data_IF_383653681228
#
_entry.id   IF_383653681228
#
_cell.length_a   1.000
_cell.length_b   1.000
_cell.length_c   1.000
_cell.angle_alpha   90.00
_cell.angle_beta   90.00
_cell.angle_gamma   90.00
#
_symmetry.space_group_name_H-M   'P 1'
#
loop_
_entity.id
_entity.type
_entity.pdbx_description
1 polymer ?
#
# COMPACT_ATOMS: atom_id res chain seq x y z
N UNK A 1 -11.56 -25.37 1.17
CA UNK A 1 -11.58 -25.64 2.92
C UNK A 1 -11.62 -24.30 3.92
N UNK A 2 -12.68 -23.81 3.89
CA UNK A 2 -13.28 -22.37 4.39
C UNK A 2 -13.53 -22.79 5.75
N UNK A 3 -12.36 -22.45 6.91
CA UNK A 3 -12.80 -22.44 8.19
C UNK A 3 -11.62 -22.06 9.05
N UNK A 4 -11.42 -21.15 8.67
CA UNK A 4 -10.36 -20.17 10.25
C UNK A 4 -11.34 -19.54 11.04
N UNK A 5 -12.09 -20.05 11.65
CA UNK A 5 -12.66 -19.86 12.71
C UNK A 5 -12.32 -18.31 13.60
N UNK A 6 -12.54 -17.29 14.10
CA UNK A 6 -12.28 -16.57 15.06
C UNK A 6 -12.99 -17.49 16.35
N UNK A 7 -12.77 -18.76 16.56
CA UNK A 7 -12.71 -19.57 17.82
C UNK A 7 -11.48 -18.84 18.52
N UNK A 8 -11.63 -18.08 19.21
CA UNK A 8 -10.62 -17.47 20.66
C UNK A 8 -10.35 -18.72 21.53
N UNK A 9 -9.10 -19.46 21.37
CA UNK A 9 -8.88 -20.46 22.20
C UNK A 9 -8.46 -19.82 23.62
N UNK A 10 -9.69 -19.86 24.30
CA UNK A 10 -9.76 -19.45 25.52
C UNK A 10 -9.53 -20.44 26.42
N UNK A 11 -9.18 -21.86 25.97
CA UNK A 11 -8.81 -23.36 26.88
C UNK A 11 -7.41 -23.93 26.77
N UNK A 12 -6.41 -22.56 25.89
CA UNK A 12 -4.87 -23.17 26.01
C UNK A 12 -4.18 -21.85 27.05
N UNK A 13 -5.02 -20.47 26.97
CA UNK A 13 -3.84 -19.37 27.23
C UNK A 13 -3.35 -18.29 26.36
N UNK A 14 -3.40 -18.19 24.99
CA UNK A 14 -2.78 -17.84 24.28
C UNK A 14 -3.45 -16.68 23.42
N UNK A 15 -4.41 -16.03 24.05
CA UNK A 15 -5.38 -14.77 23.85
C UNK A 15 -4.51 -13.49 24.01
N UNK A 16 -2.61 -14.00 24.06
CA UNK A 16 -2.47 -12.77 24.10
C UNK A 16 -1.45 -12.24 23.01
N UNK A 17 -0.97 -13.14 22.12
CA UNK A 17 -0.54 -12.73 21.25
C UNK A 17 -0.97 -11.89 19.85
N UNK A 18 -2.00 -12.63 19.76
CA UNK A 18 -2.96 -12.04 18.40
C UNK A 18 -3.42 -10.22 18.54
N UNK A 19 -3.84 -10.06 19.75
CA UNK A 19 -4.30 -8.72 20.14
C UNK A 19 -3.09 -7.66 20.52
N UNK A 20 -2.11 -8.35 20.55
CA UNK A 20 -0.83 -7.55 20.52
C UNK A 20 -0.32 -7.10 19.13
N UNK A 21 -0.55 -7.84 17.99
CA UNK A 21 -0.51 -7.87 16.80
C UNK A 21 -1.31 -6.81 15.73
N UNK A 22 -2.56 -6.83 15.99
CA UNK A 22 -3.56 -5.75 15.41
C UNK A 22 -3.25 -4.57 16.66
N UNK A 23 -2.60 -4.29 17.40
CA UNK A 23 -2.35 -3.09 17.88
C UNK A 23 -1.08 -2.45 17.20
N UNK A 24 -0.48 -3.29 17.27
CA UNK A 24 1.25 -2.68 16.74
C UNK A 24 0.75 -2.24 15.15
N UNK A 25 0.29 -3.30 14.19
CA UNK A 25 0.00 -2.65 13.22
C UNK A 25 -0.91 -1.07 13.00
N UNK A 26 -2.03 -1.26 14.13
CA UNK A 26 -2.67 -0.04 13.81
C UNK A 26 -1.82 1.22 14.45
N UNK A 27 -0.99 1.01 15.57
CA UNK A 27 -0.08 1.88 15.92
C UNK A 27 0.78 2.40 14.73
N UNK A 28 1.66 1.52 13.79
CA UNK A 28 2.75 1.76 13.02
C UNK A 28 1.76 2.37 11.85
N UNK A 29 0.44 2.34 11.51
CA UNK A 29 -0.33 2.91 10.52
C UNK A 29 -1.04 4.04 11.08
N UNK A 30 -0.97 4.58 12.29
CA UNK A 30 -1.20 5.72 13.01
C UNK A 30 -0.15 6.84 12.71
N UNK A 31 1.44 5.89 12.94
CA UNK A 31 2.22 6.89 13.31
C UNK A 31 2.65 7.43 12.07
N UNK A 32 2.54 6.83 11.13
CA UNK A 32 2.94 6.89 9.89
C UNK A 32 1.81 8.08 9.12
N UNK A 33 0.76 7.88 9.11
CA UNK A 33 -0.22 8.47 8.32
C UNK A 33 -0.23 9.81 9.59
N UNK A 34 0.14 10.00 10.09
CA UNK A 34 0.28 10.94 11.21
C UNK A 34 1.12 11.96 10.90
N UNK A 35 2.52 10.93 10.31
CA UNK A 35 3.53 11.81 9.90
C UNK A 35 3.18 12.64 8.63
N UNK A 36 2.85 11.97 8.03
CA UNK A 36 2.27 12.18 6.65
C UNK A 36 1.66 13.56 6.36
N UNK A 37 0.78 13.61 7.23
CA UNK A 37 -0.34 14.76 7.86
C UNK A 37 0.92 16.12 8.11
N UNK A 38 1.71 15.95 8.95
CA UNK A 38 2.55 16.60 9.76
C UNK A 38 3.92 17.02 8.68
N UNK A 39 4.03 16.34 7.46
CA UNK A 39 4.53 16.75 6.48
C UNK A 39 4.20 16.68 5.28
N UNK A 40 3.28 17.15 5.25
CA UNK A 40 2.22 17.20 3.74
C UNK A 40 2.65 18.39 2.88
N UNK A 41 3.45 19.35 3.29
CA UNK A 41 3.96 20.39 2.08
C UNK A 41 5.55 19.24 1.94
N UNK A 42 5.60 18.66 1.79
CA UNK A 42 6.86 18.02 1.54
C UNK A 42 6.70 16.66 0.66
N UNK A 43 5.73 15.67 0.58
CA UNK A 43 5.10 14.60 0.31
C UNK A 43 4.70 15.01 -1.43
N UNK A 44 4.97 13.77 -2.06
CA UNK A 44 4.82 13.64 -3.48
C UNK A 44 3.03 13.31 -3.71
N UNK A 45 2.88 13.54 -5.03
CA UNK A 45 1.82 12.64 -5.09
C UNK A 45 1.77 11.35 -5.01
N UNK A 46 2.95 10.41 -5.07
CA UNK A 46 2.74 9.04 -4.72
C UNK A 46 2.80 8.35 -3.77
N UNK A 47 2.97 9.63 -2.60
CA UNK A 47 2.43 8.96 -1.09
C UNK A 47 0.84 9.71 -0.75
N UNK A 48 0.76 10.44 -1.63
CA UNK A 48 -0.74 10.90 -1.12
C UNK A 48 -1.85 9.85 -1.87
N UNK A 49 -1.41 9.05 -3.46
CA UNK A 49 -2.09 8.23 -3.67
C UNK A 49 -1.90 6.80 -2.57
N UNK A 50 -0.76 6.55 -2.06
CA UNK A 50 -0.95 5.84 -0.76
C UNK A 50 -1.83 5.74 0.20
N UNK A 51 -1.78 6.97 0.41
CA UNK A 51 -2.88 7.50 1.60
C UNK A 51 -4.23 7.49 1.15
N UNK A 52 -4.44 8.08 0.35
CA UNK A 52 -5.85 7.32 -0.51
C UNK A 52 -6.35 6.40 -0.61
N UNK A 53 -5.42 4.57 -0.89
CA UNK A 53 -5.66 4.07 -0.42
C UNK A 53 -5.94 3.13 0.76
N UNK A 54 -4.84 3.82 1.97
CA UNK A 54 -4.88 3.93 3.08
C UNK A 54 -6.76 4.33 3.89
N UNK A 55 -7.09 5.23 3.02
CA UNK A 55 -8.38 5.77 3.53
C UNK A 55 -9.48 4.91 3.08
N UNK A 56 -9.07 4.63 1.98
CA UNK A 56 -10.60 3.63 1.26
C UNK A 56 -10.28 2.10 1.96
N UNK A 57 -9.27 1.12 1.82
CA UNK A 57 -9.29 0.19 3.08
C UNK A 57 -10.04 0.11 4.45
N UNK A 58 -9.57 1.46 5.21
CA UNK A 58 -10.78 1.79 6.38
C UNK A 58 -11.80 2.03 6.29
N UNK A 59 -12.11 2.52 5.15
CA UNK A 59 -13.64 3.21 5.08
C UNK A 59 -14.12 1.63 5.02
N UNK A 60 -13.65 1.21 4.09
CA UNK A 60 -14.43 -0.67 3.82
C UNK A 60 -14.50 -1.42 5.14
N UNK A 61 -13.42 -1.20 5.90
CA UNK A 61 -13.63 -1.78 7.42
C UNK A 61 -14.75 -1.54 8.51
N UNK A 62 -14.53 -0.26 8.01
CA UNK A 62 -15.62 0.96 8.95
C UNK A 62 -16.88 0.64 8.63
N UNK A 63 -17.23 0.24 6.80
CA UNK A 63 -18.80 0.34 6.69
C UNK A 63 -18.84 -1.47 6.56
N UNK A 64 -18.76 -2.02 7.20
CA UNK A 64 -18.81 -3.73 7.39
C UNK A 64 -19.33 -3.89 8.60
N UNK A 65 -19.79 -5.32 9.14
CA UNK A 65 -20.16 -5.28 10.00
C UNK A 65 -19.49 -6.16 11.21
N UNK A 66 -18.63 -5.55 11.66
CA UNK A 66 -17.74 -5.70 12.25
C UNK A 66 -17.61 -5.51 13.95
N UNK A 67 -18.50 -6.68 14.87
CA UNK A 67 -19.00 -6.98 15.89
C UNK A 67 -17.63 -6.71 17.13
N UNK A 68 -17.04 -7.17 16.63
CA UNK A 68 -15.73 -7.42 17.17
C UNK A 68 -14.01 -6.50 17.26
N UNK A 69 -14.73 -5.49 16.97
CA UNK A 69 -13.63 -4.15 16.81
C UNK A 69 -13.61 -3.55 18.58
N UNK A 70 -12.95 -3.32 19.45
CA UNK A 70 -13.30 -2.59 20.44
C UNK A 70 -13.57 -0.97 20.21
N UNK A 71 -14.30 -0.22 21.28
CA UNK A 71 -14.11 1.22 20.71
C UNK A 71 -13.08 1.32 20.82
N UNK A 72 -11.83 1.77 21.50
CA UNK A 72 -10.48 1.86 21.22
C UNK A 72 -10.05 1.80 19.72
N UNK A 73 -9.91 0.68 19.85
CA UNK A 73 -9.86 0.28 18.00
C UNK A 73 -10.49 1.06 17.19
N UNK A 74 -12.23 0.95 16.91
CA UNK A 74 -12.86 2.03 16.50
C UNK A 74 -12.51 3.45 16.34
N UNK A 75 -12.41 4.03 17.61
CA UNK A 75 -11.94 5.61 17.15
C UNK A 75 -10.27 5.57 16.61
N UNK A 76 -9.38 4.97 16.98
CA UNK A 76 -7.82 4.99 16.61
C UNK A 76 -8.11 4.86 14.99
N UNK A 77 -9.08 4.02 14.64
CA UNK A 77 -9.52 3.90 12.78
C UNK A 77 -9.75 4.52 12.36
N UNK A 78 -10.91 5.11 12.78
CA UNK A 78 -11.72 6.80 12.63
C UNK A 78 -10.86 8.36 12.96
N UNK A 79 -9.46 7.91 13.40
CA UNK A 79 -8.64 9.13 13.85
C UNK A 79 -7.97 9.37 12.70
N UNK A 80 -7.56 7.78 12.27
CA UNK A 80 -6.54 7.75 11.03
C UNK A 80 -7.02 7.91 9.96
N UNK A 81 -8.09 7.26 9.58
CA UNK A 81 -9.20 8.17 8.24
C UNK A 81 -9.49 9.74 8.59
N UNK A 82 -9.40 10.62 9.30
CA UNK A 82 -9.30 12.00 9.47
C UNK A 82 -8.14 12.22 9.18
N UNK A 83 -7.24 11.59 9.61
CA UNK A 83 -5.59 12.22 9.07
C UNK A 83 -5.50 11.72 7.86
N UNK A 84 -5.74 10.66 7.33
CA UNK A 84 -5.50 10.10 5.52
C UNK A 84 -6.53 11.56 5.23
N UNK A 85 -7.73 11.54 5.15
CA UNK A 85 -8.62 12.99 4.63
C UNK A 85 -8.11 14.28 4.35
N UNK A 86 -7.42 14.61 5.31
CA UNK A 86 -6.98 15.83 5.61
C UNK A 86 -5.38 15.54 5.16
N UNK A 87 -4.70 15.23 4.79
CA UNK A 87 -3.55 15.02 3.81
C UNK A 87 -4.29 15.13 2.55
N UNK A 88 -4.92 14.53 2.17
CA UNK A 88 -5.60 14.21 0.89
C UNK A 88 -6.37 15.55 0.21
N UNK A 89 -7.08 16.19 0.97
CA UNK A 89 -7.58 17.47 0.81
C UNK A 89 -6.82 18.78 0.81
N UNK A 90 -5.64 18.59 1.02
CA UNK A 90 -4.46 19.25 1.79
C UNK A 90 -3.97 19.59 0.45
N UNK A 91 -3.63 18.57 -0.23
CA UNK A 91 -2.73 18.11 -1.50
C UNK A 91 -3.48 18.69 -2.43
N UNK A 92 -4.73 18.30 -2.60
CA UNK A 92 -5.71 18.51 -3.72
C UNK A 92 -5.96 20.25 -3.66
N UNK A 93 -5.77 20.76 -2.81
CA UNK A 93 -6.22 22.32 -2.61
C UNK A 93 -4.96 22.38 -3.16
N UNK A 94 -3.65 22.27 -2.88
CA UNK A 94 -2.50 22.48 -3.57
C UNK A 94 -2.23 22.53 -4.53
N UNK A 95 -2.59 21.47 -5.59
CA UNK A 95 -2.84 21.21 -6.86
C UNK A 95 -3.73 21.81 -7.88
N UNK A 96 -5.03 22.21 -7.11
CA UNK A 96 -5.81 23.04 -7.61
C UNK A 96 -5.14 24.57 -7.74
N UNK A 97 -4.89 25.28 -6.73
CA UNK A 97 -4.08 26.15 -6.65
C UNK A 97 -2.62 26.39 -7.63
N UNK A 98 -2.14 25.22 -8.01
CA UNK A 98 -0.79 25.35 -9.05
C UNK A 98 -1.41 25.00 -10.42
N UNK A 99 -2.83 25.30 -10.66
CA UNK A 99 -3.72 25.08 -12.50
C UNK A 99 -3.00 24.20 -12.69
N UNK A 100 -2.99 22.88 -11.96
CA UNK A 100 -1.57 21.80 -12.85
C UNK A 100 -3.26 21.26 -13.69
N UNK A 101 -2.66 21.33 -15.05
CA UNK A 101 -3.82 20.70 -16.17
C UNK A 101 -3.42 19.44 -16.42
N UNK A 102 -3.02 18.75 -15.36
CA UNK A 102 -2.53 17.05 -15.36
C UNK A 102 -4.21 16.75 -14.72
N UNK A 103 -4.85 17.19 -13.91
CA UNK A 103 -6.03 16.90 -13.04
C UNK A 103 -7.34 16.95 -14.24
N UNK A 104 -6.92 17.91 -15.07
CA UNK A 104 -8.62 17.78 -16.33
C UNK A 104 -8.10 16.81 -17.10
N UNK A 105 -6.75 16.25 -17.52
CA UNK A 105 -6.81 15.22 -18.63
C UNK A 105 -7.41 14.08 -17.65
N UNK A 106 -7.39 14.02 -16.74
CA UNK A 106 -8.16 12.21 -16.29
C UNK A 106 -9.68 12.25 -15.70
N UNK A 107 -10.22 13.15 -16.21
CA UNK A 107 -11.21 13.36 -15.96
C UNK A 107 -12.06 13.32 -17.91
N UNK A 108 -11.41 12.09 -18.43
CA UNK A 108 -12.04 11.86 -19.26
C UNK A 108 -13.35 10.62 -19.51
N UNK A 109 -14.52 11.59 -19.71
CA UNK A 109 -15.47 9.65 -19.75
C UNK A 109 -15.51 8.84 -20.88
N UNK A 110 -14.37 8.94 -21.53
CA UNK A 110 -14.15 7.56 -22.10
C UNK A 110 -12.54 7.07 -22.00
N UNK A 111 -12.09 6.21 -20.92
CA UNK A 111 -10.81 6.51 -20.69
C UNK A 111 -10.83 4.60 -21.42
N UNK A 112 -10.07 4.28 -22.08
CA UNK A 112 -9.27 3.49 -22.95
C UNK A 112 -7.55 2.70 -22.73
N UNK A 113 -7.70 1.84 -22.31
CA UNK A 113 -6.24 1.01 -22.57
C UNK A 113 -5.38 0.97 -23.88
N UNK A 114 -4.33 2.08 -24.24
CA UNK A 114 -4.06 1.77 -25.54
C UNK A 114 -3.28 1.15 -26.02
N UNK A 115 -2.97 0.44 -27.28
CA UNK A 115 -2.68 -0.40 -27.96
C UNK A 115 -0.36 -0.53 -27.19
N UNK A 116 -0.34 0.70 -27.24
CA UNK A 116 0.78 0.88 -27.03
C UNK A 116 0.89 -0.06 -25.42
N UNK A 117 -0.13 0.57 -24.61
CA UNK A 117 0.13 0.31 -23.18
C UNK A 117 -0.57 -1.41 -22.94
N UNK A 118 -1.19 -1.54 -23.58
CA UNK A 118 -1.43 -3.01 -23.52
C UNK A 118 -0.01 -3.69 -23.98
N UNK A 119 0.87 -3.71 -25.28
CA UNK A 119 2.39 -4.33 -25.57
C UNK A 119 2.69 -4.47 -24.57
N UNK A 120 2.65 -3.05 -23.54
CA UNK A 120 3.86 -3.18 -22.12
C UNK A 120 3.13 -4.25 -21.40
N UNK A 121 1.88 -4.61 -20.76
CA UNK A 121 1.54 -5.31 -20.24
C UNK A 121 1.57 -6.52 -20.88
N UNK A 122 1.59 -7.05 -21.88
CA UNK A 122 1.48 -8.28 -22.59
C UNK A 122 3.18 -8.59 -23.23
N UNK A 123 3.59 -7.61 -22.28
CA UNK A 123 5.39 -8.20 -22.82
C UNK A 123 6.23 -9.40 -22.04
N UNK A 124 6.68 -10.12 -22.79
CA UNK A 124 7.09 -11.38 -22.03
C UNK A 124 8.66 -11.31 -22.08
N UNK A 125 8.94 -10.19 -21.52
CA UNK A 125 10.51 -9.56 -21.21
C UNK A 125 11.25 -10.57 -19.98
N UNK A 126 10.51 -11.15 -18.76
CA UNK A 126 10.89 -11.68 -17.84
C UNK A 126 11.39 -10.66 -16.97
N UNK A 127 10.13 -9.57 -16.68
CA UNK A 127 10.66 -8.58 -15.04
C UNK A 127 10.17 -9.31 -13.88
N UNK A 128 11.11 -8.46 -13.54
CA UNK A 128 10.83 -8.58 -11.66
C UNK A 128 11.09 -7.32 -11.13
N UNK A 129 10.70 -7.20 -9.55
CA UNK A 129 10.59 -6.15 -9.15
C UNK A 129 9.57 -4.82 -9.72
N UNK A 130 10.35 -3.69 -9.51
CA UNK A 130 9.25 -2.41 -9.79
C UNK A 130 8.69 -2.67 -11.04
N UNK A 131 9.19 -3.13 -12.25
CA UNK A 131 8.64 -3.08 -13.72
C UNK A 131 7.49 -4.46 -13.68
N UNK A 132 7.32 -4.92 -12.89
CA UNK A 132 6.60 -6.08 -12.93
C UNK A 132 5.15 -5.57 -11.44
N UNK A 133 5.40 -4.62 -11.01
CA UNK A 133 4.80 -4.03 -9.52
C UNK A 133 4.09 -3.13 -10.47
N UNK A 134 4.45 -2.13 -11.37
CA UNK A 134 3.96 -0.81 -12.17
C UNK A 134 3.16 -1.84 -12.80
N UNK A 135 3.15 -2.99 -13.15
CA UNK A 135 2.31 -3.97 -14.53
C UNK A 135 0.99 -3.60 -13.30
N UNK A 136 1.25 -4.82 -12.45
CA UNK A 136 -0.52 -4.56 -11.78
C UNK A 136 -0.84 -3.43 -11.43
N UNK A 137 0.08 -2.34 -10.70
CA UNK A 137 -0.32 -1.02 -10.48
C UNK A 137 -1.49 -0.27 -11.66
N UNK A 138 -0.91 -0.34 -13.03
CA UNK A 138 -1.60 0.18 -14.31
C UNK A 138 -2.72 -0.52 -14.51
N UNK A 139 -2.84 -2.10 -14.23
CA UNK A 139 -4.07 -3.06 -14.21
C UNK A 139 -5.22 -2.48 -13.34
N UNK A 140 -4.68 -2.16 -12.29
CA UNK A 140 -5.24 -1.37 -10.88
C UNK A 140 -6.12 -0.21 -11.03
N UNK A 141 -5.27 0.86 -11.67
CA UNK A 141 -5.78 1.86 -11.77
C UNK A 141 -6.62 2.33 -13.09
N UNK A 142 -6.31 1.09 -14.23
CA UNK A 142 -7.65 1.07 -15.16
C UNK A 142 -8.50 1.03 -14.59
N UNK A 143 -8.56 -0.56 -14.01
CA UNK A 143 -9.90 -1.09 -13.26
C UNK A 143 -10.52 -0.21 -12.04
N UNK A 144 -9.84 0.88 -11.57
CA UNK A 144 -10.20 1.71 -10.77
C UNK A 144 -11.08 3.25 -11.52
N UNK A 145 -10.23 3.76 -12.64
CA UNK A 145 -10.78 4.70 -13.31
C UNK A 145 -11.80 4.21 -14.10
N UNK A 146 -12.61 2.32 -14.20
CA UNK A 146 -13.07 1.89 -15.35
C UNK A 146 -13.02 2.31 -16.69
N UNK A 147 -12.31 2.25 -17.47
CA UNK A 147 -11.26 1.99 -18.45
C UNK A 147 -11.59 1.18 -18.98
N UNK A 148 -12.13 1.09 -20.62
CA UNK A 148 -12.30 -0.43 -21.13
C UNK A 148 -11.74 -0.79 -21.53
N UNK A 149 -12.05 -2.60 -20.50
CA UNK A 149 -10.84 -3.25 -21.22
C UNK A 149 -10.07 -3.81 -22.50
N UNK A 150 -9.53 -3.70 -23.25
CA UNK A 150 -8.90 -4.43 -24.47
C UNK A 150 -9.38 -5.65 -24.51
N UNK A 151 -10.02 -6.14 -25.70
CA UNK A 151 -10.35 -7.63 -26.53
C UNK A 151 -8.87 -8.43 -26.03
N UNK A 152 -7.60 -7.70 -26.46
CA UNK A 152 -6.44 -8.31 -26.18
C UNK A 152 -6.51 -9.48 -24.78
N UNK A 153 -6.97 -9.65 -23.85
CA UNK A 153 -6.45 -9.42 -22.71
C UNK A 153 -7.76 -9.69 -21.62
N UNK A 154 -8.28 -10.47 -20.56
CA UNK A 154 -8.55 -10.30 -19.30
C UNK A 154 -7.53 -9.67 -18.15
N UNK A 155 -7.96 -8.41 -17.91
CA UNK A 155 -7.15 -7.50 -16.99
C UNK A 155 -6.95 -8.45 -15.51
N UNK A 156 -7.98 -8.97 -15.22
CA UNK A 156 -7.85 -10.36 -13.90
C UNK A 156 -6.95 -11.50 -14.10
N UNK A 157 -7.10 -12.21 -15.05
CA UNK A 157 -5.80 -12.73 -15.88
C UNK A 157 -4.86 -12.33 -15.76
N UNK A 158 -4.19 -11.17 -16.36
CA UNK A 158 -2.95 -10.42 -16.08
C UNK A 158 -2.55 -10.68 -14.62
N UNK A 159 -3.67 -9.61 -13.92
CA UNK A 159 -3.05 -9.57 -12.43
C UNK A 159 -2.58 -10.65 -11.48
N UNK A 160 -3.53 -12.34 -11.60
CA UNK A 160 -3.34 -13.08 -11.13
C UNK A 160 -2.08 -13.53 -11.62
N UNK A 161 -1.62 -14.01 -12.82
CA UNK A 161 -0.24 -14.14 -13.37
C UNK A 161 0.62 -13.08 -12.87
N UNK A 162 0.67 -12.21 -12.84
CA UNK A 162 1.78 -10.93 -12.29
C UNK A 162 2.12 -11.10 -10.84
N UNK A 163 0.81 -11.96 -9.72
CA UNK A 163 1.12 -11.62 -8.57
C UNK A 163 1.55 -12.89 -8.31
N UNK A 164 1.58 -14.08 -9.25
CA UNK A 164 2.42 -15.13 -9.10
C UNK A 164 3.72 -14.79 -9.21
N UNK A 165 4.39 -14.20 -10.30
CA UNK A 165 5.49 -14.11 -10.06
C UNK A 165 6.37 -13.07 -9.48
N UNK A 166 5.24 -11.95 -8.64
CA UNK A 166 5.64 -11.09 -7.72
C UNK A 166 6.00 -12.05 -6.51
N UNK A 167 5.21 -13.11 -6.07
CA UNK A 167 5.13 -13.84 -4.81
C UNK A 167 6.41 -14.63 -4.89
N UNK A 168 7.16 -15.05 -6.41
CA UNK A 168 8.34 -15.78 -6.36
C UNK A 168 9.43 -14.83 -6.34
N UNK A 169 9.09 -13.78 -6.72
CA UNK A 169 9.84 -12.51 -6.45
C UNK A 169 11.06 -12.20 -4.92
N UNK A 170 9.66 -12.36 -4.11
CA UNK A 170 9.21 -12.58 -2.77
C UNK A 170 9.51 -13.32 -2.17
N UNK A 171 9.83 -14.30 -2.02
CA UNK A 171 10.22 -15.40 -2.01
C UNK A 171 11.95 -15.46 -1.72
N UNK A 172 12.47 -15.38 -3.20
CA UNK A 172 13.94 -14.67 -3.42
C UNK A 172 14.34 -13.18 -2.55
N UNK A 173 13.20 -12.81 -2.19
CA UNK A 173 14.11 -11.63 -1.23
C UNK A 173 13.89 -11.79 0.27
N UNK A 174 12.81 -12.59 0.76
CA UNK A 174 12.99 -13.55 1.87
C UNK A 174 14.01 -14.52 2.57
N UNK A 175 14.42 -15.19 1.19
CA UNK A 175 15.49 -16.25 1.05
C UNK A 175 16.90 -15.01 1.38
N UNK A 176 16.97 -14.28 0.33
CA UNK A 176 17.96 -13.35 1.15
C UNK A 176 18.37 -12.65 2.23
N UNK A 177 17.36 -12.72 3.56
CA UNK A 177 17.16 -12.19 4.49
C UNK A 177 16.87 -10.58 4.07
N UNK A 178 15.91 -10.18 3.35
CA UNK A 178 15.06 -8.75 2.79
C UNK A 178 16.22 -7.63 3.09
N UNK A 179 17.01 -7.58 1.60
CA UNK A 179 17.66 -6.82 1.61
C UNK A 179 17.06 -5.20 1.76
N UNK A 180 17.99 -4.50 3.04
CA UNK A 180 17.34 -3.03 2.93
C UNK A 180 16.66 -1.86 2.08
N UNK A 181 17.98 -2.71 0.74
CA UNK A 181 17.49 -1.52 -0.49
C UNK A 181 15.98 -2.09 -1.12
N UNK A 182 15.63 -3.38 -0.53
CA UNK A 182 14.44 -4.20 -1.25
C UNK A 182 12.85 -4.09 -0.16
N UNK A 183 13.45 -2.71 0.96
CA UNK A 183 12.28 -2.51 1.45
C UNK A 183 10.61 -1.71 1.19
N UNK A 184 11.05 -1.04 0.46
CA UNK A 184 10.27 -0.32 -0.55
C UNK A 184 9.30 -1.18 -1.12
N UNK A 185 10.38 -1.83 -2.03
CA UNK A 185 9.58 -2.86 -3.18
C UNK A 185 8.84 -3.82 -2.09
N UNK A 186 9.20 -4.48 -1.52
CA UNK A 186 8.40 -5.50 -0.90
C UNK A 186 7.49 -5.08 -0.03
N UNK A 187 7.21 -3.54 0.36
CA UNK A 187 5.74 -3.03 1.03
C UNK A 187 5.00 -2.72 -0.63
N UNK A 188 5.74 -2.97 -1.75
CA UNK A 188 4.98 -2.05 -2.94
C UNK A 188 4.54 -3.64 -3.19
N UNK A 189 4.82 -4.78 -3.59
CA UNK A 189 4.23 -6.12 -3.82
C UNK A 189 3.53 -6.65 -2.59
N UNK A 190 3.50 -6.34 -1.50
CA UNK A 190 2.22 -6.49 -0.03
C UNK A 190 1.38 -5.97 -0.49
N UNK A 191 1.01 -4.71 -0.66
CA UNK A 191 0.21 -4.02 -0.68
C UNK A 191 -0.78 -4.35 -2.35
N UNK A 192 0.17 -4.11 -3.47
CA UNK A 192 -0.78 -4.40 -4.84
C UNK A 192 -1.27 -6.12 -4.66
N UNK A 193 -0.67 -6.71 -4.51
CA UNK A 193 -1.24 -8.14 -4.50
C UNK A 193 -2.47 -8.57 -3.22
N UNK A 194 -1.67 -8.07 -2.05
CA UNK A 194 -2.52 -8.03 -0.97
C UNK A 194 -4.21 -7.43 -1.33
N UNK A 195 -4.03 -6.04 -1.82
CA UNK A 195 -5.59 -5.59 -2.52
C UNK A 195 -5.89 -6.56 -3.40
N UNK A 196 -5.82 -7.88 -4.14
CA UNK A 196 -6.00 -8.09 -4.75
C UNK A 196 -6.78 -9.57 -4.27
N UNK A 197 -6.63 -9.81 -2.75
CA UNK A 197 -6.85 -11.13 -2.12
C UNK A 197 -6.14 -12.12 -1.99
N UNK A 198 -4.96 -11.90 -2.41
CA UNK A 198 -3.98 -12.98 -2.55
C UNK A 198 -3.24 -12.88 -0.68
N UNK A 199 -4.01 -13.91 0.00
CA UNK A 199 -3.69 -13.68 1.75
C UNK A 199 -2.20 -14.09 2.09
N UNK A 200 -1.42 -14.89 1.00
CA UNK A 200 -0.23 -14.87 0.81
C UNK A 200 0.91 -13.60 0.99
N UNK A 201 0.50 -12.42 0.41
CA UNK A 201 0.99 -11.56 0.56
C UNK A 201 0.97 -10.34 2.16
N UNK A 202 -0.81 -10.82 2.27
CA UNK A 202 -1.57 -10.16 3.77
C UNK A 202 -1.25 -11.02 4.87
N UNK A 203 -0.19 -11.06 5.70
CA UNK A 203 -0.06 -12.40 6.58
C UNK A 203 0.97 -11.26 7.97
N UNK A 204 0.68 -11.90 8.85
CA UNK A 204 1.48 -11.19 10.02
C UNK A 204 2.90 -11.02 10.21
N UNK A 205 3.55 -12.51 9.58
CA UNK A 205 5.04 -12.34 8.83
C UNK A 205 5.88 -10.79 8.62
N UNK A 206 4.84 -10.24 7.34
CA UNK A 206 4.91 -9.23 6.68
C UNK A 206 4.81 -8.25 7.23
N UNK A 207 3.63 -8.15 8.13
CA UNK A 207 2.96 -7.53 8.97
C UNK A 207 4.71 -6.86 10.14
N UNK A 208 4.74 -7.54 10.69
CA UNK A 208 5.76 -7.79 11.46
C UNK A 208 7.55 -7.16 10.82
N UNK A 209 7.48 -7.09 10.08
CA UNK A 209 9.00 -6.40 8.91
C UNK A 209 8.62 -5.30 8.77
N UNK A 210 7.34 -4.60 8.30
CA UNK A 210 6.78 -3.57 7.93
C UNK A 210 7.02 -2.75 9.14
N UNK A 211 6.37 -2.93 10.19
CA UNK A 211 6.47 -2.48 11.69
C UNK A 211 7.85 -2.05 12.51
N UNK A 212 8.90 -2.84 11.91
CA UNK A 212 10.23 -3.33 12.00
C UNK A 212 10.91 -2.10 11.13
N UNK A 213 10.70 -1.83 10.05
CA UNK A 213 11.00 -0.85 9.25
C UNK A 213 10.58 0.03 9.15
N UNK A 214 9.66 0.83 10.23
CA UNK A 214 9.19 2.26 10.76
C UNK A 214 10.31 2.71 11.55
N UNK A 215 10.87 3.91 10.92
CA UNK A 215 11.68 4.36 12.16
C UNK A 215 10.51 5.17 13.15
N UNK A 216 11.82 6.08 14.22
CA UNK A 216 11.41 6.74 15.43
C UNK A 216 10.14 7.41 15.25
N UNK A 217 10.22 8.07 13.94
CA UNK A 217 9.33 9.23 13.29
C UNK A 217 8.23 8.73 13.32
N UNK A 218 7.82 7.39 12.95
CA UNK A 218 6.57 6.99 12.23
C UNK A 218 7.28 6.59 10.44
N UNK A 219 7.90 6.95 10.08
CA UNK A 219 8.18 7.04 8.30
C UNK A 219 9.06 5.54 8.10
N UNK A 220 8.90 5.61 6.88
CA UNK A 220 10.02 4.60 6.03
C UNK A 220 10.88 5.45 5.10
N UNK A 221 12.07 4.58 4.96
CA UNK A 221 13.33 4.89 3.98
C UNK A 221 13.14 3.93 2.70
N UNK A 222 13.58 4.53 1.58
CA UNK A 222 13.52 4.12 0.18
C UNK A 222 15.03 3.24 0.22
N UNK A 223 16.23 4.00 0.94
CA UNK A 223 17.89 3.74 1.05
C UNK A 223 18.22 3.83 2.52
N UNK A 224 19.04 2.95 2.59
CA UNK A 224 20.24 3.51 3.74
C UNK A 224 21.13 4.44 3.61
N UNK A 225 20.60 5.25 4.96
CA UNK A 225 21.34 6.43 5.08
C UNK A 225 23.08 7.02 4.36
N UNK A 226 23.67 5.67 4.28
CA UNK A 226 24.86 5.99 4.17
C UNK A 226 25.61 5.86 2.83
N UNK A 227 24.73 6.19 1.35
CA UNK A 227 24.98 6.29 0.02
C UNK A 227 24.38 7.43 -0.50
N UNK A 228 24.18 8.31 -0.04
CA UNK A 228 23.98 9.28 -1.28
C UNK A 228 24.63 9.87 -2.43
N UNK A 229 24.44 8.93 -3.09
CA UNK A 229 24.93 8.75 -4.80
C UNK A 229 23.91 9.95 -5.43
N UNK A 230 24.00 10.91 -5.21
CA UNK A 230 23.54 11.99 -6.72
C UNK A 230 22.73 11.38 -8.09
N UNK A 231 21.98 10.79 -7.98
CA UNK A 231 20.98 10.82 -9.06
C UNK A 231 19.59 10.87 -8.35
N UNK A 232 19.12 12.53 -8.37
CA UNK A 232 17.49 13.00 -7.94
C UNK A 232 17.00 11.67 -9.23
N UNK A 233 16.55 10.86 -7.98
CA UNK A 233 15.25 10.16 -9.06
C UNK A 233 14.31 11.23 -9.29
N UNK A 234 13.89 11.31 -10.36
CA UNK A 234 12.34 12.66 -10.31
C UNK A 234 11.66 12.79 -9.35
N UNK A 235 11.43 11.67 -8.70
CA UNK A 235 9.90 11.05 -8.40
C UNK A 235 10.17 10.97 -6.46
N UNK A 236 11.68 11.13 -6.17
CA UNK A 236 11.53 10.85 -3.93
C UNK A 236 12.06 12.55 -4.00
N UNK A 237 11.11 12.77 -3.20
CA UNK A 237 11.27 13.58 -2.28
C UNK A 237 12.00 13.46 -1.23
N UNK A 238 13.35 13.52 -0.81
CA UNK A 238 13.77 13.61 0.58
C UNK A 238 13.06 14.17 1.81
N UNK A 239 12.45 13.41 2.39
CA UNK A 239 11.62 14.35 3.33
C UNK A 239 12.66 14.30 5.11
N UNK A 240 12.19 15.08 5.65
CA UNK A 240 13.16 15.47 7.21
C UNK A 240 13.00 13.89 7.74
N UNK A 241 13.89 13.60 8.95
CA UNK A 241 14.36 12.26 9.82
C UNK A 241 14.73 10.97 8.84
N UNK A 242 15.25 11.75 7.61
CA UNK A 242 16.19 10.47 6.86
C UNK A 242 14.92 9.64 6.32
N UNK A 243 13.39 9.85 5.72
CA UNK A 243 11.95 9.55 5.25
C UNK A 243 12.24 9.70 4.05
N UNK A 244 11.56 9.16 3.06
CA UNK A 244 11.41 8.65 1.89
C UNK A 244 9.82 9.29 1.48
N UNK A 245 9.97 10.37 0.49
CA UNK A 245 8.29 10.01 0.70
C UNK A 245 7.63 9.20 -0.03
N UNK A 246 7.85 8.20 -1.21
CA UNK A 246 7.47 6.76 -1.77
C UNK A 246 6.95 5.70 -0.83
N UNK A 247 8.43 5.33 -0.57
CA UNK A 247 8.09 4.51 0.80
C UNK A 247 7.04 4.36 1.78
N UNK A 248 7.08 6.03 2.11
CA UNK A 248 6.18 6.08 3.54
C UNK A 248 4.72 6.30 2.80
N UNK A 249 4.48 6.42 1.72
CA UNK A 249 2.80 6.13 1.54
C UNK A 249 2.81 4.51 1.04
N UNK A 250 4.07 4.04 -0.22
CA UNK A 250 3.75 2.90 0.52
C UNK A 250 3.39 1.79 1.77
N UNK A 251 4.31 2.14 2.42
CA UNK A 251 3.86 1.34 3.76
C UNK A 251 2.23 1.83 4.30
N UNK A 252 2.10 2.61 4.28
CA UNK A 252 0.48 3.00 4.63
C UNK A 252 -0.25 2.53 4.28
N UNK A 253 -0.24 2.42 2.27
CA UNK A 253 -1.22 1.09 1.86
C UNK A 253 -0.67 -0.12 2.04
N UNK A 254 0.52 -0.65 2.10
CA UNK A 254 0.45 -2.00 2.61
C UNK A 254 -0.12 -2.16 4.39
N UNK A 255 0.28 -1.24 5.31
CA UNK A 255 -0.28 -1.38 6.81
C UNK A 255 -1.58 -1.64 6.52
N UNK A 256 -2.68 -0.63 6.04
CA UNK A 256 -3.83 -0.67 5.42
C UNK A 256 -4.50 -1.72 5.30
N UNK A 257 -3.71 -2.23 4.25
CA UNK A 257 -4.37 -3.78 3.58
C UNK A 257 -4.02 -4.62 4.88
N UNK A 258 -3.05 -5.24 5.51
CA UNK A 258 -3.24 -5.52 6.72
C UNK A 258 -4.03 -5.76 7.77
N UNK A 259 -4.68 -4.49 8.28
CA UNK A 259 -5.90 -4.16 9.46
C UNK A 259 -6.87 -4.75 8.52
N UNK A 260 -6.95 -4.45 7.27
CA UNK A 260 -8.40 -4.65 6.59
C UNK A 260 -8.52 -6.35 6.50
N UNK A 261 -7.18 -6.98 6.35
CA UNK A 261 -7.44 -8.38 6.04
C UNK A 261 -7.70 -9.02 7.55
N UNK A 262 -6.61 -8.90 8.98
CA UNK A 262 -6.82 -9.14 9.86
C UNK A 262 -8.57 -9.01 10.40
N UNK A 263 -9.01 -8.00 10.30
CA UNK A 263 -10.57 -8.00 10.51
C UNK A 263 -11.26 -8.71 9.60
N UNK A 264 -11.36 -8.91 8.14
CA UNK A 264 -12.49 -9.32 7.20
C UNK A 264 -11.97 -11.13 6.96
N UNK A 265 -11.31 -11.29 7.62
CA UNK A 265 -10.65 -13.27 7.34
C UNK A 265 -10.25 -13.82 8.94
#
# INVERSE_FOLDING_TARGET
MKFRSLVCWALLGFCGVEANYFANILNALYQDVKFINQSVDQVNLDCIFGVALAEANLIAVLSSNNEFLSNDQWDSLNEIVSLCRRSRNYFSEQLIAKNDSFLNQLSGDNCRISNICMDMLLRKDGSRGYPLTHRVLYVQTAKALQCTENYRANLTDLTENYCRDIFNDLIELEFNGFPSMSQDLIMEQIFLCGMEGFLEFANEHYGNLIIRWQNSHGCFSSFNSHTVRSRSKRETNPLDYGCDSHATGVAAAALSVLIREFIEN
#
